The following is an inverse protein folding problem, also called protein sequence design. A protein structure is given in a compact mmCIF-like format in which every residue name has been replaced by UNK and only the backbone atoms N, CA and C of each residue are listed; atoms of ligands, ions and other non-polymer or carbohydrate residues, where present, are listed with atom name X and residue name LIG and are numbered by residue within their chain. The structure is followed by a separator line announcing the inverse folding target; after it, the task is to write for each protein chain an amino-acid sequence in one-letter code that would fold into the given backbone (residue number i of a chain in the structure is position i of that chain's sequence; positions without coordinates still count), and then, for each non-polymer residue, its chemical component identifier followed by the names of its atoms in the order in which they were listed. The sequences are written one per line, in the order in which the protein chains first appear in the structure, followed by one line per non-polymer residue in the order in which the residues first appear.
data_IF_382493263556
#
_entry.id   IF_382493263556
#
_cell.length_a   1.000
_cell.length_b   1.000
_cell.length_c   1.000
_cell.angle_alpha   90.00
_cell.angle_beta   90.00
_cell.angle_gamma   90.00
#
_symmetry.space_group_name_H-M   'P 1'
#
loop_
_entity.id
_entity.type
_entity.pdbx_description
1 polymer ?
#
# COMPACT_ATOMS: atom_id res chain seq x y z
N UNK A 1 7.99 6.85 1.20
CA UNK A 1 8.00 7.75 2.09
C UNK A 1 9.18 8.10 3.07
N UNK A 2 9.31 9.23 3.22
CA UNK A 2 10.65 9.80 3.49
C UNK A 2 10.44 10.22 4.93
N UNK A 3 10.74 8.84 5.56
CA UNK A 3 10.49 9.12 7.37
C UNK A 3 11.83 9.59 7.71
N UNK A 4 11.71 11.08 7.94
CA UNK A 4 12.31 11.58 8.98
C UNK A 4 12.37 11.37 10.49
N UNK A 5 13.02 11.53 11.50
CA UNK A 5 13.08 11.00 12.95
C UNK A 5 12.79 10.22 13.72
N UNK A 6 12.42 9.95 14.61
CA UNK A 6 11.90 8.76 15.33
C UNK A 6 11.84 7.86 14.77
N UNK A 7 11.12 7.24 13.19
CA UNK A 7 10.47 6.07 12.45
C UNK A 7 11.84 5.94 12.05
N UNK A 8 12.97 6.70 11.58
CA UNK A 8 13.91 6.62 10.84
C UNK A 8 14.89 5.01 12.22
N UNK A 9 15.26 5.88 12.94
CA UNK A 9 15.84 5.36 14.25
C UNK A 9 15.22 3.73 14.74
N UNK A 10 14.11 3.97 14.83
CA UNK A 10 13.26 2.31 14.83
C UNK A 10 13.86 1.81 13.67
N UNK A 11 13.45 1.96 12.20
CA UNK A 11 13.73 1.43 10.98
C UNK A 11 15.49 0.92 11.05
N UNK A 12 16.48 1.60 11.32
CA UNK A 12 17.45 1.20 11.73
C UNK A 12 18.27 0.31 13.00
N UNK A 13 17.31 0.53 13.96
CA UNK A 13 17.53 -0.85 14.93
C UNK A 13 16.70 -1.85 14.67
N UNK A 14 15.79 -1.90 13.82
CA UNK A 14 15.61 -3.28 13.15
C UNK A 14 16.16 -3.79 12.10
N UNK A 15 16.81 -2.96 11.17
CA UNK A 15 18.01 -3.48 10.23
C UNK A 15 19.42 -3.98 11.31
N UNK A 16 19.70 -3.29 12.27
CA UNK A 16 20.59 -3.86 13.16
C UNK A 16 20.20 -5.52 13.91
N UNK A 17 18.95 -5.49 13.92
CA UNK A 17 18.33 -6.61 14.76
C UNK A 17 17.96 -7.61 13.83
N UNK A 18 18.02 -7.59 12.54
CA UNK A 18 17.72 -8.40 11.26
C UNK A 18 18.52 -7.84 10.03
N UNK A 19 19.77 -8.76 9.95
CA UNK A 19 20.69 -8.17 9.09
C UNK A 19 20.28 -8.44 7.69
N UNK A 20 19.07 -9.68 7.72
CA UNK A 20 18.47 -10.09 6.18
C UNK A 20 18.08 -9.22 5.10
N UNK A 21 17.05 -8.06 6.26
CA UNK A 21 16.24 -7.18 5.74
C UNK A 21 16.88 -5.71 5.57
N UNK A 22 18.46 -5.62 5.73
CA UNK A 22 19.30 -4.96 5.36
C UNK A 22 19.99 -5.00 3.99
N UNK A 23 20.29 -6.76 3.94
CA UNK A 23 19.87 -6.69 1.98
C UNK A 23 19.42 -6.43 1.02
N UNK A 24 17.82 -6.36 1.22
CA UNK A 24 16.81 -5.87 0.41
C UNK A 24 16.74 -4.66 -0.11
N UNK A 25 17.10 -4.00 1.15
CA UNK A 25 17.08 -1.97 1.24
C UNK A 25 17.23 -1.87 -0.38
N UNK A 26 18.80 -2.40 -0.68
CA UNK A 26 19.56 -1.81 -1.87
C UNK A 26 20.16 -0.56 -1.94
N UNK A 27 21.25 -0.57 -1.30
CA UNK A 27 22.04 0.91 -1.91
C UNK A 27 23.43 0.34 -2.09
N UNK A 28 23.99 1.51 -2.80
CA UNK A 28 25.94 1.48 -2.60
C UNK A 28 26.10 2.76 -1.74
N UNK A 29 26.60 2.43 -0.39
CA UNK A 29 26.78 3.68 0.75
C UNK A 29 28.34 4.47 -0.16
N UNK A 30 29.12 3.13 -1.15
CA UNK A 30 30.32 3.92 -1.61
C UNK A 30 30.44 4.93 -2.17
N UNK A 31 29.23 5.52 -2.57
CA UNK A 31 29.19 6.98 -3.51
C UNK A 31 28.78 7.88 -2.95
N UNK A 32 29.06 9.18 -2.17
CA UNK A 32 28.91 10.36 -1.56
C UNK A 32 27.97 10.92 -2.83
N UNK A 33 27.21 11.83 -1.63
CA UNK A 33 25.93 12.81 -2.43
C UNK A 33 26.98 13.45 -3.37
N UNK A 34 27.67 14.00 -2.91
CA UNK A 34 29.06 14.76 -4.52
C UNK A 34 29.40 14.34 -5.30
N UNK A 35 29.69 12.49 -5.37
CA UNK A 35 30.28 12.06 -5.95
C UNK A 35 29.12 11.15 -7.06
N UNK A 36 27.83 11.33 -6.97
CA UNK A 36 26.80 10.87 -7.43
C UNK A 36 26.66 11.26 -8.95
N UNK A 37 26.90 10.04 -9.57
CA UNK A 37 26.69 10.64 -11.14
C UNK A 37 25.74 11.21 -11.73
N UNK A 38 23.95 10.38 -11.21
CA UNK A 38 22.89 11.10 -11.82
C UNK A 38 22.47 12.54 -11.55
N UNK A 39 21.60 13.04 -12.09
CA UNK A 39 21.19 14.20 -12.15
C UNK A 39 19.65 14.67 -11.01
N UNK A 40 19.25 13.09 -10.67
CA UNK A 40 18.51 13.33 -9.39
C UNK A 40 18.52 12.23 -8.63
N UNK A 41 18.73 12.24 -7.15
CA UNK A 41 18.69 10.92 -6.84
C UNK A 41 18.00 9.89 -6.72
N UNK A 42 18.20 8.46 -6.53
CA UNK A 42 17.37 7.43 -6.64
C UNK A 42 16.10 7.15 -5.82
N UNK A 43 14.73 7.29 -6.35
CA UNK A 43 13.98 6.92 -4.99
C UNK A 43 14.20 5.81 -4.69
N UNK A 44 14.56 5.41 -3.27
CA UNK A 44 14.63 4.17 -2.59
C UNK A 44 12.97 3.54 -2.39
N UNK A 45 12.62 2.46 -2.96
CA UNK A 45 11.22 1.81 -3.02
C UNK A 45 11.76 1.04 -1.47
N UNK A 46 11.29 2.11 -0.35
CA UNK A 46 11.72 0.68 0.47
C UNK A 46 11.25 -0.61 0.21
N UNK A 47 11.67 -1.48 1.93
CA UNK A 47 11.46 -2.77 1.96
C UNK A 47 9.49 -3.19 1.35
N UNK A 48 9.48 -3.37 0.09
CA UNK A 48 8.18 -4.75 -0.03
C UNK A 48 7.57 -5.77 1.00
N UNK A 49 6.53 -5.66 0.88
CA UNK A 49 5.71 -7.30 2.12
C UNK A 49 6.81 -8.15 1.58
N UNK A 50 6.58 -8.07 -0.05
CA UNK A 50 7.55 -9.17 -0.76
C UNK A 50 8.79 -10.03 -0.21
N UNK A 51 9.68 -8.72 0.15
CA UNK A 51 10.97 -8.89 1.01
C UNK A 51 11.16 -9.23 2.65
N UNK A 52 10.26 -9.07 3.02
CA UNK A 52 9.55 -9.57 4.61
C UNK A 52 9.15 -10.47 4.33
N UNK A 53 8.32 -11.14 3.22
CA UNK A 53 8.07 -12.50 3.52
C UNK A 53 9.49 -13.88 3.22
N UNK A 54 10.00 -13.01 2.21
CA UNK A 54 11.79 -13.99 1.73
C UNK A 54 12.24 -13.86 2.85
N UNK A 55 12.89 -12.88 3.61
CA UNK A 55 13.64 -12.32 4.93
C UNK A 55 13.07 -13.86 5.90
N UNK A 56 11.81 -13.93 5.85
CA UNK A 56 10.94 -14.79 7.19
C UNK A 56 11.38 -16.04 6.68
N UNK A 57 11.22 -16.73 5.76
CA UNK A 57 11.52 -18.04 4.96
C UNK A 57 12.90 -18.05 4.67
N UNK A 58 13.85 -17.50 5.17
CA UNK A 58 15.53 -17.95 4.76
C UNK A 58 15.70 -18.72 5.55
N UNK A 59 16.40 -19.41 5.24
CA UNK A 59 16.71 -20.51 6.31
C UNK A 59 18.19 -19.68 7.27
N UNK A 60 19.00 -18.67 6.51
CA UNK A 60 20.17 -18.27 7.15
C UNK A 60 19.46 -16.79 7.87
N UNK A 61 18.43 -16.83 8.52
CA UNK A 61 18.07 -15.72 9.08
C UNK A 61 18.48 -15.95 10.48
N UNK A 62 19.00 -14.56 10.91
CA UNK A 62 19.80 -14.17 12.40
C UNK A 62 18.83 -13.25 12.60
N UNK A 63 18.15 -13.56 13.82
CA UNK A 63 17.47 -12.05 14.43
C UNK A 63 18.58 -12.24 15.86
N UNK A 64 19.39 -10.69 16.05
CA UNK A 64 19.94 -10.16 17.23
C UNK A 64 18.86 -9.78 18.15
N UNK A 65 18.26 -10.47 19.50
CA UNK A 65 17.66 -9.77 20.36
C UNK A 65 18.15 -8.04 20.77
N UNK A 66 17.67 -7.31 20.47
CA UNK A 66 18.02 -5.73 21.06
C UNK A 66 17.92 -6.03 23.07
N UNK A 67 17.55 -7.02 23.66
CA UNK A 67 17.27 -7.01 24.60
C UNK A 67 17.39 -8.47 24.96
N UNK A 68 18.46 -8.84 26.81
CA UNK A 68 18.44 -9.94 26.86
C UNK A 68 17.31 -10.41 27.05
N UNK A 69 16.39 -11.64 26.72
CA UNK A 69 15.21 -12.46 26.73
C UNK A 69 15.78 -13.65 28.18
N UNK A 70 17.70 -13.79 28.50
CA UNK A 70 17.87 -14.42 29.61
C UNK A 70 17.52 -13.54 31.03
N UNK A 71 16.62 -14.56 31.42
CA UNK A 71 16.79 -14.10 32.87
C UNK A 71 15.86 -14.80 33.29
N UNK A 72 16.21 -15.48 35.00
CA UNK A 72 14.75 -15.32 35.59
C UNK A 72 14.30 -14.26 36.04
N UNK A 73 13.47 -13.08 35.16
CA UNK A 73 13.14 -12.15 35.73
C UNK A 73 12.00 -12.39 36.59
N UNK A 74 12.20 -12.13 37.78
CA UNK A 74 11.17 -11.67 38.56
C UNK A 74 9.58 -12.13 38.08
N UNK A 75 8.39 -12.64 38.30
CA UNK A 75 7.03 -13.08 37.91
C UNK A 75 6.29 -11.45 38.22
N UNK A 76 7.04 -10.46 38.45
CA UNK A 76 6.81 -9.29 38.69
C UNK A 76 7.33 -7.99 37.63
N UNK A 77 7.84 -8.43 36.81
CA UNK A 77 8.58 -7.56 35.58
C UNK A 77 7.71 -7.36 34.86
N UNK A 78 7.47 -6.22 34.70
CA UNK A 78 6.42 -5.37 33.84
C UNK A 78 4.95 -5.54 34.01
N UNK A 79 4.74 -6.04 35.09
CA UNK A 79 3.28 -5.83 35.63
C UNK A 79 2.64 -4.41 35.83
N UNK A 80 1.63 -4.17 35.05
CA UNK A 80 0.89 -2.83 35.49
C UNK A 80 0.88 -2.74 37.17
N UNK A 81 0.76 -1.51 37.54
CA UNK A 81 0.03 -0.88 39.00
C UNK A 81 -1.56 -1.78 38.74
N UNK A 82 -2.13 -2.02 38.01
CA UNK A 82 -3.61 -1.85 37.57
C UNK A 82 -4.16 -3.43 37.07
N UNK A 83 -2.87 -4.60 37.24
CA UNK A 83 -2.89 -5.66 36.26
C UNK A 83 -4.31 -6.53 37.62
N UNK A 84 -5.22 -6.85 37.05
CA UNK A 84 -5.77 -7.65 37.51
C UNK A 84 -5.38 -9.02 36.83
N UNK A 85 -4.73 -10.07 37.64
CA UNK A 85 -4.29 -11.34 37.78
C UNK A 85 -5.42 -12.34 37.79
N UNK A 86 -6.01 -12.57 36.12
CA UNK A 86 -6.76 -13.82 36.40
C UNK A 86 -5.58 -15.50 36.82
N UNK A 87 -6.85 -15.79 37.80
CA UNK A 87 -6.05 -17.04 38.54
C UNK A 87 -6.38 -18.31 37.65
N UNK A 88 -6.89 -18.13 36.25
CA UNK A 88 -7.09 -19.41 35.60
C UNK A 88 -5.40 -19.14 34.54
N UNK A 89 -4.96 -17.86 34.49
CA UNK A 89 -3.58 -18.03 33.78
C UNK A 89 -2.91 -17.99 34.63
N UNK A 90 -3.37 -17.71 36.06
CA UNK A 90 -1.43 -18.30 37.25
C UNK A 90 -1.41 -20.09 37.55
N UNK A 91 -2.69 -20.72 37.14
CA UNK A 91 -3.14 -21.95 37.00
C UNK A 91 -2.43 -22.53 35.89
N UNK A 92 -2.76 -22.58 34.86
CA UNK A 92 -2.04 -22.30 33.37
C UNK A 92 -0.39 -22.41 33.62
N UNK A 93 0.43 -20.88 34.29
CA UNK A 93 1.35 -20.78 34.35
C UNK A 93 2.36 -21.97 34.73
N UNK A 94 1.52 -22.14 36.07
CA UNK A 94 2.24 -23.02 37.61
C UNK A 94 2.32 -24.85 36.47
N UNK A 95 1.08 -24.85 35.85
CA UNK A 95 0.81 -26.34 35.04
C UNK A 95 2.02 -26.55 34.21
N UNK A 96 2.60 -25.40 33.42
CA UNK A 96 4.03 -25.13 32.30
C UNK A 96 5.05 -25.28 33.19
N UNK A 97 5.00 -24.48 34.76
CA UNK A 97 6.15 -24.79 35.64
C UNK A 97 6.65 -26.17 36.39
N UNK A 98 5.40 -27.14 36.41
CA UNK A 98 5.17 -28.23 36.71
C UNK A 98 5.46 -28.82 35.66
N UNK A 99 5.99 -29.15 34.34
CA UNK A 99 6.45 -29.69 33.38
C UNK A 99 4.98 -30.75 32.61
N UNK A 100 3.69 -30.13 33.15
CA UNK A 100 2.42 -30.56 32.74
C UNK A 100 2.50 -30.29 31.04
N UNK A 101 2.02 -31.70 30.36
CA UNK A 101 1.78 -31.60 28.63
C UNK A 101 0.50 -31.72 28.75
N UNK A 102 0.04 -30.66 28.07
CA UNK A 102 -1.29 -30.36 27.61
C UNK A 102 -1.97 -31.45 25.98
N UNK A 103 -2.69 -32.06 27.24
CA UNK A 103 -3.55 -32.73 25.80
C UNK A 103 -4.66 -32.12 25.15
N UNK A 104 -5.16 -32.45 24.08
CA UNK A 104 -6.44 -32.22 23.25
C UNK A 104 -8.15 -31.90 23.90
N UNK A 105 -7.95 -32.93 24.69
CA UNK A 105 -9.26 -33.55 25.81
C UNK A 105 -8.89 -32.10 27.25
N UNK A 106 -7.37 -31.57 27.46
CA UNK A 106 -7.60 -30.66 28.39
C UNK A 106 -8.75 -29.15 27.92
N UNK A 107 -8.88 -29.48 26.57
CA UNK A 107 -9.30 -27.88 26.10
C UNK A 107 -10.57 -28.45 25.63
N UNK A 108 -11.93 -28.26 26.77
CA UNK A 108 -12.96 -28.27 26.53
C UNK A 108 -13.86 -27.35 25.51
N UNK A 109 -12.99 -26.14 24.77
CA UNK A 109 -13.60 -25.30 24.02
C UNK A 109 -12.85 -24.80 23.54
N UNK A 110 -13.64 -24.56 22.17
CA UNK A 110 -12.46 -23.70 21.10
C UNK A 110 -13.37 -24.69 20.11
N UNK A 111 -13.32 -23.89 18.31
CA UNK A 111 -13.99 -24.04 17.42
C UNK A 111 -12.62 -24.96 16.63
N UNK A 112 -12.30 -26.67 16.50
CA UNK A 112 -11.37 -27.33 16.16
C UNK A 112 -11.92 -28.08 14.79
N UNK A 113 -12.88 -27.94 14.48
CA UNK A 113 -13.52 -28.11 13.04
C UNK A 113 -12.98 -27.73 11.91
N UNK A 114 -12.08 -26.69 12.29
CA UNK A 114 -11.35 -26.12 10.86
C UNK A 114 -9.73 -26.91 10.90
N UNK A 115 -10.38 -27.41 9.44
CA UNK A 115 -8.64 -28.45 9.21
C UNK A 115 -7.91 -27.75 9.51
N UNK A 116 -6.56 -28.27 10.31
CA UNK A 116 -5.01 -27.66 9.98
C UNK A 116 -4.34 -27.39 8.72
N UNK A 117 -4.28 -26.13 7.83
CA UNK A 117 -4.02 -25.55 7.09
C UNK A 117 -2.20 -26.06 6.78
N UNK A 118 -2.44 -26.99 5.92
CA UNK A 118 -0.80 -27.12 5.66
C UNK A 118 -0.73 -26.81 4.09
N UNK A 119 0.70 -25.97 4.81
CA UNK A 119 1.12 -25.31 3.67
C UNK A 119 2.01 -26.36 2.24
N UNK A 120 0.82 -26.62 1.30
CA UNK A 120 1.84 -27.39 0.04
C UNK A 120 2.78 -26.46 -0.91
N UNK A 121 3.78 -26.55 -0.59
CA UNK A 121 4.70 -25.71 -1.50
C UNK A 121 4.34 -25.79 -3.11
N UNK A 122 3.65 -24.95 -3.07
CA UNK A 122 3.11 -24.58 -4.79
C UNK A 122 4.37 -24.78 -6.02
N UNK A 123 3.97 -25.52 -6.91
CA UNK A 123 5.07 -26.03 -7.74
C UNK A 123 5.58 -24.61 -8.25
N UNK A 124 6.95 -23.98 -8.31
CA UNK A 124 6.79 -22.54 -9.50
C UNK A 124 6.81 -22.72 -10.69
N UNK A 125 5.52 -22.63 -11.07
CA UNK A 125 5.13 -22.22 -12.48
C UNK A 125 6.07 -21.44 -13.33
N UNK A 126 7.23 -21.72 -14.18
CA UNK A 126 8.00 -21.43 -15.39
C UNK A 126 7.53 -19.92 -15.75
N UNK A 127 7.50 -18.80 -14.96
CA UNK A 127 7.04 -17.58 -16.03
C UNK A 127 7.08 -17.76 -17.16
N UNK A 128 6.08 -17.83 -18.04
CA UNK A 128 6.27 -17.44 -19.59
C UNK A 128 7.19 -16.05 -19.86
N UNK A 129 8.13 -16.64 -20.15
CA UNK A 129 8.83 -15.31 -20.85
C UNK A 129 8.01 -15.04 -21.90
N UNK A 130 7.98 -13.16 -21.50
CA UNK A 130 7.02 -12.36 -22.60
C UNK A 130 7.88 -11.73 -23.06
N UNK A 131 8.43 -12.52 -24.49
CA UNK A 131 9.07 -12.17 -25.66
C UNK A 131 8.74 -10.16 -25.85
N UNK A 132 9.64 -9.42 -25.60
CA UNK A 132 9.72 -7.85 -26.09
C UNK A 132 9.36 -8.31 -27.70
N UNK A 133 8.41 -8.21 -28.24
CA UNK A 133 8.20 -7.79 -29.37
C UNK A 133 7.14 -6.60 -28.91
N UNK A 134 7.81 -5.28 -29.71
CA UNK A 134 7.38 -4.54 -29.65
C UNK A 134 5.90 -4.33 -30.56
N UNK A 135 4.38 -4.02 -30.22
CA UNK A 135 3.53 -4.01 -30.61
C UNK A 135 2.39 -2.76 -29.45
N UNK A 136 2.15 -1.60 -30.61
CA UNK A 136 1.53 -0.86 -30.03
C UNK A 136 0.55 -0.58 -28.44
N UNK A 137 0.68 0.27 -27.89
CA UNK A 137 -0.49 0.11 -26.67
C UNK A 137 -1.70 0.20 -26.85
N UNK A 138 -2.34 -0.44 -25.92
CA UNK A 138 -4.15 -0.36 -25.97
C UNK A 138 -4.93 0.66 -25.95
N UNK A 139 -5.32 0.54 -27.20
CA UNK A 139 -6.95 1.91 -27.48
C UNK A 139 -8.04 1.89 -26.65
N UNK A 140 -7.80 1.73 -25.35
CA UNK A 140 -8.66 2.14 -24.53
C UNK A 140 -8.89 3.08 -23.82
N UNK A 141 -8.39 3.97 -24.14
CA UNK A 141 -7.84 5.38 -23.86
C UNK A 141 -8.40 6.15 -24.88
N UNK A 142 -8.55 6.35 -26.04
CA UNK A 142 -8.96 7.03 -26.94
C UNK A 142 -10.45 7.53 -27.21
N UNK A 143 -11.80 5.78 -26.66
CA UNK A 143 -12.85 6.34 -26.73
C UNK A 143 -13.22 7.32 -25.85
N UNK A 144 -12.70 7.51 -24.65
CA UNK A 144 -13.40 8.12 -23.33
C UNK A 144 -12.86 9.69 -23.57
N UNK A 145 -11.78 10.03 -24.30
CA UNK A 145 -11.41 11.49 -24.77
C UNK A 145 -11.94 11.61 -26.14
N UNK A 146 -12.35 10.86 -26.94
CA UNK A 146 -13.13 11.38 -28.37
C UNK A 146 -15.15 11.63 -27.75
N UNK A 147 -15.47 10.85 -26.62
CA UNK A 147 -16.58 11.56 -26.25
C UNK A 147 -16.52 12.80 -25.56
N UNK A 148 -15.49 12.57 -25.10
CA UNK A 148 -15.08 14.11 -24.13
C UNK A 148 -15.33 15.31 -25.31
N UNK A 149 -14.18 15.40 -25.72
CA UNK A 149 -14.58 16.17 -27.29
C UNK A 149 -16.12 16.75 -27.90
N UNK A 150 -16.39 15.44 -28.25
CA UNK A 150 -18.06 15.67 -29.17
C UNK A 150 -18.78 16.29 -28.15
N UNK A 151 -19.04 16.39 -26.47
CA UNK A 151 -19.60 16.59 -25.40
C UNK A 151 -19.47 18.35 -25.42
N UNK A 152 -18.12 18.55 -25.44
CA UNK A 152 -17.69 20.13 -25.43
C UNK A 152 -17.79 20.96 -26.52
N UNK A 153 -17.53 20.17 -27.95
CA UNK A 153 -17.85 20.66 -29.38
C UNK A 153 -19.39 21.23 -29.26
N UNK A 154 -20.38 20.34 -28.65
CA UNK A 154 -22.00 20.35 -28.95
C UNK A 154 -22.32 21.20 -27.94
N UNK A 155 -21.85 21.72 -26.35
CA UNK A 155 -21.69 22.42 -25.81
C UNK A 155 -21.83 23.72 -26.27
N UNK A 156 -20.78 23.93 -26.69
CA UNK A 156 -20.53 25.55 -27.38
C UNK A 156 -21.00 25.48 -29.14
N UNK A 157 -21.57 24.57 -29.70
CA UNK A 157 -22.79 25.37 -30.29
C UNK A 157 -24.15 25.90 -30.14
N UNK A 158 -24.65 24.99 -28.61
CA UNK A 158 -25.40 25.36 -27.83
C UNK A 158 -25.60 26.86 -27.84
N UNK A 159 -23.86 27.28 -26.69
CA UNK A 159 -23.83 28.71 -26.21
C UNK A 159 -23.83 29.52 -27.51
N UNK A 160 -23.09 29.47 -28.90
CA UNK A 160 -23.46 29.97 -29.67
C UNK A 160 -24.82 30.38 -30.16
N UNK A 161 -25.72 29.64 -30.43
CA UNK A 161 -26.75 29.53 -30.72
C UNK A 161 -27.42 30.39 -29.64
N UNK A 162 -27.64 29.80 -28.32
CA UNK A 162 -28.20 31.04 -27.48
C UNK A 162 -27.84 32.55 -27.33
N UNK A 163 -26.59 32.58 -27.83
CA UNK A 163 -25.69 33.97 -28.01
C UNK A 163 -26.69 34.75 -29.17
N UNK A 164 -26.61 34.09 -30.49
CA UNK A 164 -27.13 34.81 -31.64
C UNK A 164 -29.13 34.85 -31.75
N UNK A 165 -29.50 33.78 -30.45
CA UNK A 165 -31.23 34.25 -30.33
C UNK A 165 -31.72 35.30 -29.30
N UNK A 166 -30.16 35.58 -28.40
CA UNK A 166 -30.02 36.92 -27.54
C UNK A 166 -29.94 38.20 -28.43
N UNK A 167 -28.90 37.90 -29.36
CA UNK A 167 -28.76 39.20 -30.31
C UNK A 167 -30.24 39.08 -31.23
N UNK A 168 -30.42 38.81 -31.53
CA UNK A 168 -32.03 38.44 -32.49
C UNK A 168 -32.85 39.26 -31.28
N UNK A 169 -32.92 38.72 -30.31
CA UNK A 169 -33.89 39.77 -29.36
C UNK A 169 -33.82 41.05 -28.97
N UNK A 170 -32.96 41.74 -29.27
CA UNK A 170 -31.70 43.09 -28.95
C UNK A 170 -32.30 44.04 -30.16
N UNK A 171 -32.83 43.98 -31.34
CA UNK A 171 -33.33 44.47 -32.55
C UNK A 171 -35.10 44.49 -32.45
N UNK A 172 -35.39 45.55 -32.31
CA UNK A 172 -36.92 45.49 -32.78
C UNK A 172 -37.29 45.62 -34.34
N UNK A 173 -37.86 44.96 -34.49
CA UNK A 173 -38.66 44.80 -35.78
C UNK A 173 -39.10 46.06 -36.23
N UNK A 174 -38.04 46.80 -37.23
CA UNK A 174 -38.52 48.29 -37.74
C UNK A 174 -39.99 47.62 -39.01
N UNK A 175 -41.19 47.99 -38.59
CA UNK A 175 -42.14 47.84 -39.56
C UNK A 175 -41.88 48.63 -40.71
N UNK A 176 -41.63 48.60 -41.82
CA UNK A 176 -41.55 49.86 -43.22
C UNK A 176 -43.54 50.61 -43.04
N UNK A 177 -43.38 51.57 -42.81
CA UNK A 177 -44.57 52.25 -42.82
C UNK A 177 -44.62 53.17 -44.16
N UNK A 178 -45.09 52.57 -45.06
CA UNK A 178 -45.36 53.01 -46.35
C UNK A 178 -46.58 53.64 -46.31
N UNK A 179 -46.12 55.35 -46.40
CA UNK A 179 -47.16 56.41 -46.47
C UNK A 179 -46.61 57.38 -47.56
N UNK A 180 -47.23 57.30 -49.09
CA UNK A 180 -46.95 57.93 -49.78
C UNK A 180 -48.10 58.07 -50.46
N UNK A 181 -48.57 59.21 -50.68
CA UNK A 181 -50.14 59.91 -51.91
C UNK A 181 -49.27 60.57 -52.85
N UNK A 182 -50.10 60.75 -53.72
CA UNK A 182 -49.86 61.35 -54.77
C UNK A 182 -49.61 61.06 -55.55
N UNK A 183 -50.29 60.95 -57.03
CA UNK A 183 -51.56 62.25 -56.92
C UNK A 183 -52.51 61.27 -57.96
#
# INVERSE_FOLDING_TARGET
MKTVGFPLALQLVAFRCVPRLASFVGGDDSVTIMDYPEKAMPLHAGLSVAHIRKAQHDPLLIVEPMLEISGDHDDRWGLWDDETYDKKVDYMVQLLKNGHVFVKENWLGGDALDPLFVYEEKPKTPKRKKNLAAEPEPIRKQRRIMLIANNISQAVKRLQQKQLRQSKKQYPKIQPNYRGKSA
#
